data_IF_545275166309
#
_entry.id   IF_545275166309
#
_cell.length_a   1.000
_cell.length_b   1.000
_cell.length_c   1.000
_cell.angle_alpha   90.00
_cell.angle_beta   90.00
_cell.angle_gamma   90.00
#
_symmetry.space_group_name_H-M   'P 1'
#
loop_
_entity.id
_entity.type
_entity.pdbx_description
1 polymer ?
#
# COMPACT_ATOMS: atom_id res chain seq x y z
N UNK A 1 0.96 -1.87 19.29
CA UNK A 1 -0.47 -0.69 18.72
C UNK A 1 -0.88 -1.00 17.62
N UNK A 2 -1.53 -0.91 16.58
CA UNK A 2 -2.01 -0.84 15.34
C UNK A 2 -1.78 0.61 14.78
N UNK A 3 -0.76 1.00 13.69
CA UNK A 3 -0.73 2.27 12.96
C UNK A 3 -1.58 2.67 12.08
N UNK A 4 -2.59 1.97 11.34
CA UNK A 4 -3.70 2.36 10.39
C UNK A 4 -4.61 3.47 10.77
N UNK A 5 -4.70 4.32 10.58
CA UNK A 5 -5.33 5.59 10.73
C UNK A 5 -6.56 6.06 9.71
N UNK A 6 -6.48 5.80 8.29
CA UNK A 6 -7.48 5.86 7.02
C UNK A 6 -6.96 4.84 5.88
N UNK A 7 -7.95 4.71 6.09
CA UNK A 7 -8.33 3.38 4.16
C UNK A 7 -9.18 4.08 3.65
N UNK A 8 -8.75 3.80 2.57
CA UNK A 8 -9.45 3.99 1.47
C UNK A 8 -9.18 3.14 -0.22
N UNK A 9 -10.20 2.89 -0.47
CA UNK A 9 -9.82 2.38 -2.49
C UNK A 9 -10.97 3.43 -3.33
N UNK A 10 -10.37 4.14 -4.50
CA UNK A 10 -10.94 4.68 -5.60
C UNK A 10 -10.85 4.01 -6.90
N UNK A 11 -12.04 3.70 -8.17
CA UNK A 11 -11.57 3.07 -8.80
C UNK A 11 -11.83 4.21 -9.59
N UNK A 12 -10.73 3.72 -10.51
CA UNK A 12 -9.66 4.82 -11.76
C UNK A 12 -10.52 4.12 -13.11
N UNK A 13 -11.07 5.19 -13.92
CA UNK A 13 -11.35 4.43 -15.33
C UNK A 13 -11.27 5.85 -15.98
N UNK A 14 -10.57 4.85 -17.36
CA UNK A 14 -9.52 5.89 -18.24
C UNK A 14 -9.21 6.98 -17.54
N UNK A 15 -8.30 6.58 -16.58
CA UNK A 15 -7.27 7.60 -15.80
C UNK A 15 -7.99 8.45 -15.18
N UNK A 16 -9.71 8.87 -14.95
CA UNK A 16 -10.21 9.58 -13.63
C UNK A 16 -10.81 8.80 -12.85
N UNK A 17 -10.43 9.20 -11.88
CA UNK A 17 -11.24 9.00 -10.58
C UNK A 17 -12.84 9.33 -10.77
N UNK A 18 -13.46 8.00 -10.92
CA UNK A 18 -15.02 7.57 -10.62
C UNK A 18 -15.56 8.01 -9.87
N UNK A 19 -15.27 6.99 -8.72
CA UNK A 19 -15.74 7.33 -7.19
C UNK A 19 -15.05 6.10 -6.19
N UNK A 20 -15.32 6.46 -5.00
CA UNK A 20 -14.96 5.36 -3.63
C UNK A 20 -15.90 4.33 -3.68
N UNK A 21 -15.11 3.15 -3.92
CA UNK A 21 -15.24 2.32 -3.48
C UNK A 21 -15.29 1.44 -2.21
N UNK A 22 -14.74 2.32 -1.50
CA UNK A 22 -14.57 2.31 0.15
C UNK A 22 -13.71 3.95 0.51
N UNK A 23 -13.91 4.30 2.05
CA UNK A 23 -13.42 5.71 2.53
C UNK A 23 -13.39 5.61 3.78
N UNK A 24 -12.91 5.36 4.68
CA UNK A 24 -12.87 5.38 5.82
C UNK A 24 -11.17 6.19 6.45
N UNK A 25 -12.34 8.00 6.78
CA UNK A 25 -11.14 8.84 6.87
C UNK A 25 -10.65 8.40 8.37
N UNK A 26 -11.54 7.98 9.41
CA UNK A 26 -11.42 7.31 10.56
C UNK A 26 -11.36 5.92 10.95
N UNK A 27 -10.14 5.17 10.53
CA UNK A 27 -10.13 3.57 10.17
C UNK A 27 -9.20 3.26 11.55
N UNK A 28 -10.16 2.31 12.30
CA UNK A 28 -10.11 1.59 13.58
C UNK A 28 -9.67 -0.04 13.43
N UNK A 29 -8.59 -0.68 13.70
CA UNK A 29 -8.74 -1.66 13.23
C UNK A 29 -9.02 -2.20 14.96
N UNK A 30 -9.49 -2.00 15.26
CA UNK A 30 -10.81 -2.93 16.29
C UNK A 30 -11.97 -3.31 15.48
N UNK A 31 -12.03 -2.47 14.70
CA UNK A 31 -13.84 -2.32 13.95
C UNK A 31 -13.32 -2.30 12.10
N UNK A 32 -13.21 -3.49 11.91
CA UNK A 32 -13.47 -4.07 10.77
C UNK A 32 -14.54 -4.56 10.38
N UNK A 33 -15.17 -4.56 9.38
CA UNK A 33 -16.45 -5.64 8.88
C UNK A 33 -16.56 -5.40 7.58
N UNK A 34 -18.06 -6.09 7.09
CA UNK A 34 -17.81 -5.68 5.60
C UNK A 34 -18.79 -4.43 5.31
N UNK A 35 -18.92 -3.69 4.36
CA UNK A 35 -19.41 -2.62 4.26
C UNK A 35 -20.45 -3.05 2.88
N UNK A 36 -21.18 -3.07 2.85
CA UNK A 36 -22.04 -2.81 1.59
C UNK A 36 -22.37 -1.76 1.07
N UNK A 37 -22.10 -1.66 0.26
CA UNK A 37 -22.46 -0.15 -1.11
C UNK A 37 -23.86 -0.13 -1.28
N UNK A 38 -23.79 1.11 -0.98
CA UNK A 38 -26.28 0.93 -1.19
C UNK A 38 -26.36 0.85 -2.51
N UNK A 39 -25.55 0.79 -3.68
CA UNK A 39 -25.41 0.36 -5.23
C UNK A 39 -24.47 -0.50 -5.22
N UNK A 40 -24.68 -0.77 -6.71
CA UNK A 40 -23.56 -1.95 -6.53
C UNK A 40 -22.93 -1.11 -7.94
N UNK A 41 -21.60 -1.35 -7.75
CA UNK A 41 -20.74 -0.74 -8.76
C UNK A 41 -20.73 -1.45 -9.77
N UNK A 42 -20.94 -1.35 -10.96
CA UNK A 42 -20.24 -2.23 -12.25
C UNK A 42 -18.71 -2.07 -13.00
N UNK A 43 -18.05 -3.16 -12.78
CA UNK A 43 -16.55 -2.59 -13.24
C UNK A 43 -16.45 -3.49 -14.31
N UNK A 44 -15.54 -2.71 -15.21
CA UNK A 44 -14.95 -3.03 -16.69
C UNK A 44 -13.43 -3.24 -16.96
N UNK A 45 -13.41 -4.45 -17.61
CA UNK A 45 -11.86 -4.29 -17.87
C UNK A 45 -11.21 -3.32 -18.41
N UNK A 46 -10.22 -2.46 -17.77
CA UNK A 46 -8.93 -1.58 -18.05
C UNK A 46 -9.43 -0.09 -16.57
N UNK A 47 -10.46 -1.01 -15.77
CA UNK A 47 -10.65 -0.52 -14.73
C UNK A 47 -9.63 -0.53 -13.23
N UNK A 48 -9.12 0.54 -12.63
CA UNK A 48 -8.35 0.61 -11.82
C UNK A 48 -8.13 0.58 -10.11
N UNK A 49 -8.16 -0.12 -9.66
CA UNK A 49 -8.21 0.34 -7.99
C UNK A 49 -7.01 1.05 -7.41
N UNK A 50 -7.44 2.11 -6.87
CA UNK A 50 -6.07 2.78 -6.08
C UNK A 50 -6.41 2.52 -4.53
N UNK A 51 -6.21 1.61 -3.86
CA UNK A 51 -5.89 1.70 -2.14
C UNK A 51 -4.80 2.89 -1.74
N UNK A 52 -5.10 3.90 -0.96
CA UNK A 52 -4.36 4.60 0.16
C UNK A 52 -4.95 4.15 1.22
N UNK A 53 -3.85 4.26 2.48
CA UNK A 53 -3.60 3.42 3.48
C UNK A 53 -2.37 4.46 4.36
N UNK A 54 -3.23 5.32 5.77
CA UNK A 54 -2.48 6.58 6.05
C UNK A 54 -2.30 5.74 7.51
N UNK A 55 -0.75 5.65 7.90
CA UNK A 55 -0.82 5.54 9.11
C UNK A 55 0.22 6.01 9.97
N UNK A 56 -0.11 5.97 11.73
CA UNK A 56 0.62 6.63 12.82
C UNK A 56 1.30 6.40 13.15
N UNK A 57 3.27 6.24 13.37
CA UNK A 57 4.19 5.83 13.69
C UNK A 57 4.67 6.42 14.46
N UNK A 58 4.36 7.08 15.37
CA UNK A 58 4.50 8.27 16.60
C UNK A 58 4.71 7.06 18.03
N UNK A 59 4.24 6.43 18.09
CA UNK A 59 4.23 5.47 19.11
C UNK A 59 5.17 4.01 18.74
N UNK A 60 5.70 4.23 17.51
CA UNK A 60 7.18 2.85 17.27
C UNK A 60 8.44 3.70 17.45
N UNK A 61 9.19 3.01 18.17
CA UNK A 61 10.92 3.69 17.91
C UNK A 61 11.55 2.90 17.04
N UNK A 62 11.62 1.85 15.94
CA UNK A 62 11.67 1.20 14.81
C UNK A 62 10.76 1.34 13.73
N UNK A 63 10.93 1.20 12.30
CA UNK A 63 10.47 1.07 11.15
C UNK A 63 9.63 0.09 11.16
N UNK A 64 8.41 0.02 10.89
CA UNK A 64 7.65 -0.39 10.96
C UNK A 64 7.42 -1.16 9.12
N UNK A 65 7.46 -2.60 8.91
CA UNK A 65 7.10 -3.40 7.74
C UNK A 65 6.01 -3.68 7.08
N UNK A 66 5.71 -3.66 5.70
CA UNK A 66 4.54 -4.84 5.11
C UNK A 66 4.81 -5.74 5.43
N UNK A 67 4.18 -6.69 6.07
CA UNK A 67 4.01 -8.45 6.04
C UNK A 67 2.92 -9.01 7.34
N UNK A 68 2.99 -9.76 7.68
CA UNK A 68 1.93 -10.87 8.39
C UNK A 68 1.90 -11.03 9.48
N UNK A 69 2.84 -10.27 10.45
CA UNK A 69 3.08 -10.29 11.82
C UNK A 69 2.13 -9.41 12.21
N UNK A 70 2.08 -9.53 13.42
CA UNK A 70 1.47 -8.17 14.70
C UNK A 70 2.47 -6.91 15.01
N UNK A 71 3.56 -7.12 14.55
CA UNK A 71 4.72 -6.24 14.60
C UNK A 71 4.73 -5.17 13.06
N UNK A 72 4.14 -5.93 12.15
CA UNK A 72 4.11 -5.76 10.43
C UNK A 72 2.83 -4.32 10.17
N UNK A 73 2.88 -4.26 9.18
CA UNK A 73 1.48 -3.48 8.59
C UNK A 73 1.15 -4.03 7.50
N UNK A 74 -0.38 -3.80 7.06
CA UNK A 74 -0.30 -4.22 6.19
C UNK A 74 -1.72 -3.00 5.16
N UNK A 75 -1.66 -3.22 3.89
CA UNK A 75 -2.63 -2.02 3.53
C UNK A 75 -3.56 -3.06 1.84
N UNK A 76 -4.53 -3.69 2.38
CA UNK A 76 -5.44 -4.57 2.05
C UNK A 76 -6.75 -4.06 1.82
N UNK A 77 -7.84 -4.50 0.51
CA UNK A 77 -9.01 -4.56 1.10
C UNK A 77 -10.26 -5.73 -0.05
N UNK A 78 -10.79 -6.24 0.87
CA UNK A 78 -11.51 -7.10 0.55
C UNK A 78 -12.83 -6.66 -0.26
N UNK A 79 -12.95 -7.21 -1.49
CA UNK A 79 -13.87 -6.55 -2.66
C UNK A 79 -14.92 -8.07 -2.57
N UNK A 80 -16.23 -8.38 -2.51
CA UNK A 80 -17.21 -9.37 -2.60
C UNK A 80 -17.78 -8.86 -3.87
N UNK A 81 -17.52 -9.77 -5.13
CA UNK A 81 -17.85 -8.90 -6.37
C UNK A 81 -18.60 -10.72 -7.06
N UNK A 82 -19.89 -10.36 -8.32
CA UNK A 82 -20.32 -11.05 -9.30
C UNK A 82 -20.13 -10.37 -10.22
N UNK A 83 -20.18 -11.62 -11.49
CA UNK A 83 -20.08 -13.14 -11.71
C UNK A 83 -18.87 -13.19 -11.00
N UNK A 84 -18.32 -14.44 -10.85
CA UNK A 84 -17.11 -14.79 -10.55
C UNK A 84 -16.20 -14.63 -11.85
N UNK A 85 -14.75 -13.76 -11.45
CA UNK A 85 -14.32 -13.63 -12.90
C UNK A 85 -12.91 -14.94 -12.31
N UNK A 86 -12.41 -16.04 -13.25
CA UNK A 86 -11.52 -16.78 -13.33
C UNK A 86 -10.20 -16.72 -13.05
N UNK A 87 -9.58 -16.89 -12.14
CA UNK A 87 -8.35 -16.82 -12.00
C UNK A 87 -8.12 -15.56 -11.04
N UNK A 88 -8.67 -15.28 -10.72
CA UNK A 88 -8.72 -13.82 -9.65
C UNK A 88 -9.14 -13.97 -8.42
N UNK A 89 -7.89 -14.14 -7.50
CA UNK A 89 -7.97 -14.06 -6.28
C UNK A 89 -7.56 -12.81 -5.38
N UNK A 90 -6.63 -12.20 -5.85
CA UNK A 90 -6.14 -11.37 -5.31
C UNK A 90 -5.58 -9.79 -6.04
N UNK A 91 -5.33 -9.23 -5.86
CA UNK A 91 -4.38 -8.12 -6.97
C UNK A 91 -3.68 -7.21 -6.17
N UNK A 92 -2.61 -7.17 -5.85
CA UNK A 92 -1.26 -6.59 -5.34
C UNK A 92 -0.50 -5.67 -5.61
N UNK A 93 -0.15 -4.36 -5.76
CA UNK A 93 0.89 -3.90 -6.59
C UNK A 93 1.93 -3.77 -5.03
N UNK A 94 3.66 -3.31 -5.72
CA UNK A 94 4.64 -3.04 -4.65
C UNK A 94 5.64 -2.37 -5.99
N UNK A 95 6.63 -2.27 -5.41
CA UNK A 95 7.40 -0.73 -6.35
C UNK A 95 8.29 -2.32 -7.52
N UNK A 96 8.66 -1.73 -8.39
CA UNK A 96 9.25 -2.47 -9.42
C UNK A 96 10.41 -3.37 -8.62
N UNK A 97 11.49 -4.07 -8.79
CA UNK A 97 12.71 -4.50 -8.65
C UNK A 97 13.96 -3.56 -8.91
N UNK A 98 13.70 -2.90 -10.27
CA UNK A 98 14.65 -1.79 -10.23
C UNK A 98 14.56 -0.42 -9.90
N UNK A 99 13.35 0.18 -9.17
CA UNK A 99 13.25 0.91 -8.59
C UNK A 99 13.96 0.92 -7.61
N UNK A 100 14.29 -0.04 -6.44
CA UNK A 100 15.30 0.47 -5.38
C UNK A 100 16.55 0.85 -5.73
N UNK A 101 16.79 0.85 -7.15
CA UNK A 101 18.32 1.31 -7.52
C UNK A 101 18.24 3.17 -6.94
N UNK A 102 16.74 3.65 -7.36
CA UNK A 102 17.15 4.91 -7.17
C UNK A 102 16.73 5.27 -5.48
N UNK A 103 15.69 4.83 -5.09
CA UNK A 103 16.24 5.43 -3.70
C UNK A 103 17.65 5.14 -2.57
N UNK A 104 18.20 3.31 -3.06
CA UNK A 104 19.57 3.85 -2.62
C UNK A 104 20.28 5.08 -3.14
N UNK A 105 20.48 5.30 -4.18
CA UNK A 105 21.16 6.75 -4.50
C UNK A 105 20.58 8.07 -4.11
N UNK A 106 19.51 7.91 -3.27
CA UNK A 106 18.74 8.90 -2.95
C UNK A 106 19.33 9.19 -0.85
N UNK A 107 19.24 8.13 -0.47
CA UNK A 107 19.20 7.97 1.02
C UNK A 107 20.66 7.78 1.36
N UNK A 108 21.44 6.92 0.70
CA UNK A 108 22.74 6.32 1.32
C UNK A 108 23.42 5.53 0.15
N UNK A 109 24.67 5.68 0.25
CA UNK A 109 26.03 4.90 -0.56
C UNK A 109 26.81 3.88 0.10
N UNK A 110 26.18 3.96 1.11
CA UNK A 110 26.86 2.83 2.39
C UNK A 110 26.34 1.80 2.10
N UNK A 111 25.62 0.59 1.44
CA UNK A 111 25.04 -0.28 0.88
C UNK A 111 25.80 -1.85 1.14
N UNK A 112 26.04 -2.58 2.17
CA UNK A 112 26.99 -3.49 2.38
C UNK A 112 26.44 -4.40 2.19
N UNK A 113 25.75 -5.32 0.47
CA UNK A 113 25.33 -6.57 0.27
C UNK A 113 24.32 -7.55 1.18
N UNK A 114 23.84 -6.91 2.00
CA UNK A 114 22.70 -7.46 2.81
C UNK A 114 21.41 -7.23 2.41
N UNK A 115 20.08 -8.05 3.04
CA UNK A 115 19.20 -8.39 2.62
C UNK A 115 17.97 -6.72 2.67
N UNK A 116 17.80 -5.96 1.65
CA UNK A 116 17.04 -4.67 1.43
C UNK A 116 16.24 -4.89 2.90
N UNK A 117 15.49 -5.59 3.63
CA UNK A 117 15.20 -5.67 4.86
C UNK A 117 15.64 -5.47 6.26
N UNK A 118 16.86 -5.74 5.80
CA UNK A 118 17.59 -5.34 7.17
C UNK A 118 18.64 -4.16 6.80
N UNK A 119 18.34 -3.42 5.66
CA UNK A 119 19.18 -2.61 5.31
C UNK A 119 18.13 -1.30 5.82
N UNK A 120 16.81 -1.58 4.97
CA UNK A 120 15.68 -0.68 6.03
C UNK A 120 15.76 -0.29 7.36
N UNK A 121 15.91 -1.14 8.17
CA UNK A 121 15.91 -1.72 9.45
C UNK A 121 16.77 -0.75 10.36
N UNK A 122 18.13 -0.84 9.72
CA UNK A 122 19.47 0.45 9.97
C UNK A 122 19.47 1.35 9.31
N UNK A 123 18.37 2.13 8.55
CA UNK A 123 18.44 3.55 8.14
C UNK A 123 18.09 4.61 9.68
N UNK A 124 19.05 5.29 9.26
CA UNK A 124 19.19 6.47 10.19
C UNK A 124 17.47 7.23 10.18
N UNK A 125 16.53 7.29 10.95
CA UNK A 125 15.26 7.83 9.99
C UNK A 125 15.10 9.40 10.57
N UNK A 126 15.56 10.60 9.81
CA UNK A 126 15.36 11.61 9.94
C UNK A 126 14.30 12.26 8.95
N UNK A 127 13.60 13.32 9.33
CA UNK A 127 12.93 13.65 8.44
C UNK A 127 12.85 14.19 7.31
N UNK A 128 14.43 14.61 6.83
CA UNK A 128 14.83 14.39 5.63
C UNK A 128 14.62 13.08 4.48
N UNK A 129 15.28 11.99 5.54
CA UNK A 129 15.34 10.60 5.03
C UNK A 129 13.91 10.12 4.09
N UNK A 130 12.70 10.54 5.57
CA UNK A 130 11.63 9.77 5.19
C UNK A 130 10.82 10.80 3.52
N UNK A 131 11.22 12.06 3.78
CA UNK A 131 10.54 12.92 2.79
C UNK A 131 11.05 12.15 1.52
N UNK A 132 12.49 11.80 1.03
CA UNK A 132 13.24 11.01 0.41
C UNK A 132 12.78 9.95 0.06
N UNK A 133 12.14 9.03 0.59
CA UNK A 133 11.36 7.75 0.67
C UNK A 133 9.66 8.18 0.01
N UNK A 134 8.94 9.07 0.77
CA UNK A 134 8.00 9.92 0.16
C UNK A 134 7.73 10.04 -1.16
N UNK A 135 9.28 10.74 -1.78
CA UNK A 135 9.15 11.30 -3.00
C UNK A 135 9.13 10.20 -4.11
N UNK A 136 10.25 8.76 -3.51
CA UNK A 136 10.49 7.58 -4.18
C UNK A 136 9.04 6.66 -4.38
N UNK A 137 8.51 6.91 -3.38
CA UNK A 137 7.04 6.04 -3.23
C UNK A 137 6.25 6.69 -4.54
N UNK A 138 6.04 7.83 -4.42
CA UNK A 138 5.49 8.72 -5.39
C UNK A 138 6.04 8.39 -6.71
N UNK A 139 7.32 8.22 -7.22
CA UNK A 139 7.66 8.51 -8.08
C UNK A 139 7.97 6.98 -8.90
N UNK A 140 8.23 5.71 -8.17
CA UNK A 140 8.55 4.33 -8.72
C UNK A 140 7.93 3.97 -9.19
N UNK A 141 8.55 3.02 -10.43
CA UNK A 141 7.88 2.32 -11.37
C UNK A 141 6.87 1.14 -10.14
N UNK A 142 5.89 0.92 -10.76
CA UNK A 142 4.95 -0.38 -9.88
C UNK A 142 4.96 -1.49 -10.56
N UNK A 143 4.60 -2.66 -9.78
CA UNK A 143 4.52 -3.86 -10.58
C UNK A 143 3.21 -4.21 -10.06
N UNK A 144 2.14 -4.55 -11.00
CA UNK A 144 1.00 -4.70 -10.50
C UNK A 144 1.38 -6.97 -10.48
N UNK A 145 0.54 -7.37 -9.23
CA UNK A 145 0.08 -9.10 -10.15
C UNK A 145 -0.92 -9.27 -9.17
N UNK A 146 -1.50 -10.29 -9.97
CA UNK A 146 -2.75 -11.22 -9.49
C UNK A 146 -2.61 -12.38 -9.02
N UNK A 147 -3.26 -13.00 -7.91
CA UNK A 147 -3.42 -14.67 -7.89
C UNK A 147 -4.13 -14.59 -8.75
N UNK A 148 -4.23 -16.40 -8.97
CA UNK A 148 -5.04 -17.11 -9.61
C UNK A 148 -4.85 -18.57 -8.89
#
# INVERSE_FOLDING_TARGET
>A
MQTGRSLGTKLIRNNTAVEYLFNAERYDFNYQFDNRLSEPIQLYPGDEFATRCVYNTMNKSQVTLGGQRTTDEMCSQIFTYYPRVKDLYGCFSMNHPDAWQAIRNRVSNDFNNTEILDWIKNIEWTPTVAAQWQEFYNDASRMVTYSG
#
